data_IF_243106719076
#
_entry.id   IF_243106719076
#
_cell.length_a   1.000
_cell.length_b   1.000
_cell.length_c   1.000
_cell.angle_alpha   90.00
_cell.angle_beta   90.00
_cell.angle_gamma   90.00
#
_symmetry.space_group_name_H-M   'P 1'
#
loop_
_entity.id
_entity.type
_entity.pdbx_description
1 polymer ?
#
# COMPACT_ATOMS: atom_id res chain seq x y z
N UNK A 1 25.52 -8.91 8.80
CA UNK A 1 26.01 -9.04 7.80
C UNK A 1 24.27 -8.72 7.31
N UNK A 2 23.71 -7.58 6.80
CA UNK A 2 22.83 -7.95 6.38
C UNK A 2 22.15 -8.76 5.01
N UNK A 3 21.90 -10.34 5.44
CA UNK A 3 21.80 -10.67 3.93
C UNK A 3 20.21 -10.59 3.37
N UNK A 4 19.94 -9.27 2.93
CA UNK A 4 18.76 -8.90 2.18
C UNK A 4 19.30 -9.23 0.82
N UNK A 5 17.83 -10.77 0.66
CA UNK A 5 17.45 -11.15 -0.41
C UNK A 5 17.14 -10.33 -1.54
N UNK A 6 17.76 -10.58 -2.69
CA UNK A 6 17.60 -9.35 -3.84
C UNK A 6 16.36 -9.53 -4.04
N UNK A 7 15.91 -10.81 -4.40
CA UNK A 7 14.72 -11.27 -4.87
C UNK A 7 13.29 -10.82 -3.88
N UNK A 8 13.21 -10.64 -2.71
CA UNK A 8 12.63 -9.88 -1.79
C UNK A 8 12.04 -8.99 -2.04
N UNK A 9 13.53 -7.67 -1.85
CA UNK A 9 13.38 -6.54 -2.84
C UNK A 9 12.37 -6.42 -3.74
N UNK A 10 12.68 -7.08 -5.08
CA UNK A 10 12.20 -7.34 -6.25
C UNK A 10 10.56 -7.50 -5.89
N UNK A 11 10.21 -8.82 -5.26
CA UNK A 11 9.26 -9.11 -4.97
C UNK A 11 8.17 -7.43 -4.13
N UNK A 12 9.02 -7.33 -3.08
CA UNK A 12 8.52 -6.10 -2.47
C UNK A 12 8.17 -5.13 -3.41
N UNK A 13 8.79 -4.03 -3.88
CA UNK A 13 8.52 -3.75 -4.78
C UNK A 13 7.90 -3.43 -5.72
N UNK A 14 7.63 -5.01 -6.47
CA UNK A 14 6.44 -5.04 -7.22
C UNK A 14 4.92 -5.11 -6.87
N UNK A 15 4.83 -5.53 -5.56
CA UNK A 15 3.70 -5.36 -5.02
C UNK A 15 3.18 -4.19 -4.42
N UNK A 16 4.42 -3.47 -4.48
CA UNK A 16 4.06 -1.86 -3.54
C UNK A 16 3.47 -1.16 -4.98
N UNK A 17 3.81 -1.39 -6.25
CA UNK A 17 3.58 -1.23 -7.29
C UNK A 17 2.04 -1.33 -7.67
N UNK A 18 1.52 -2.17 -7.44
CA UNK A 18 0.67 -3.21 -7.60
C UNK A 18 -0.48 -2.15 -6.65
N UNK A 19 -0.43 -2.42 -5.69
CA UNK A 19 -1.38 -1.57 -4.43
C UNK A 19 -1.45 -0.14 -4.60
N UNK A 20 -0.47 0.74 -4.67
CA UNK A 20 -0.42 1.67 -5.43
C UNK A 20 -1.62 2.07 -6.17
N UNK A 21 -1.30 1.02 -7.56
CA UNK A 21 -2.32 1.33 -8.65
C UNK A 21 -3.31 1.13 -8.36
N UNK A 22 -3.83 0.00 -7.15
CA UNK A 22 -5.74 -0.44 -6.93
C UNK A 22 -5.92 0.56 -6.12
N UNK A 23 -4.89 1.11 -5.07
CA UNK A 23 -5.65 2.58 -4.09
C UNK A 23 -5.77 3.47 -5.00
N UNK A 24 -5.04 4.10 -6.24
CA UNK A 24 -5.10 4.86 -6.93
C UNK A 24 -6.43 5.35 -7.91
N UNK A 25 -7.30 3.88 -7.74
CA UNK A 25 -8.29 3.73 -9.22
C UNK A 25 -9.43 3.61 -7.87
N UNK A 26 -8.92 3.20 -6.73
CA UNK A 26 -10.30 3.02 -5.49
C UNK A 26 -10.61 4.54 -5.15
N UNK A 27 -9.36 5.12 -4.90
CA UNK A 27 -9.25 6.66 -4.46
C UNK A 27 -9.40 7.83 -5.52
N UNK A 28 -9.40 7.87 -6.59
CA UNK A 28 -9.79 8.94 -7.86
C UNK A 28 -9.96 10.08 -7.71
N UNK A 29 -11.34 9.91 -6.68
CA UNK A 29 -11.62 11.59 -6.78
C UNK A 29 -10.99 12.62 -6.50
N UNK A 30 -11.72 13.47 -6.69
CA UNK A 30 -10.35 14.93 -6.05
C UNK A 30 -10.43 15.26 -4.78
N UNK A 31 -11.65 14.79 -4.20
CA UNK A 31 -12.00 14.77 -2.75
C UNK A 31 -10.65 14.14 -2.07
N UNK A 32 -10.65 12.90 -2.58
CA UNK A 32 -9.90 11.83 -1.64
C UNK A 32 -8.26 11.88 -2.16
N UNK A 33 -8.16 13.17 -3.01
CA UNK A 33 -6.90 12.81 -2.94
C UNK A 33 -5.63 13.01 -2.38
N UNK A 34 -6.13 13.94 -0.88
CA UNK A 34 -5.29 14.26 0.10
C UNK A 34 -5.16 12.68 1.14
N UNK A 35 -6.40 12.06 0.95
CA UNK A 35 -6.35 10.79 1.84
C UNK A 35 -5.60 9.65 0.99
N UNK A 36 -5.58 9.65 -0.51
CA UNK A 36 -5.04 8.82 -0.82
C UNK A 36 -3.76 9.08 -1.10
N UNK A 37 -2.99 10.09 -0.80
CA UNK A 37 -1.54 10.37 -0.50
C UNK A 37 -1.29 10.08 0.73
N UNK A 38 -1.83 10.65 1.88
CA UNK A 38 -1.62 9.91 2.78
C UNK A 38 -1.31 8.44 2.85
N UNK A 39 -2.33 7.68 2.57
CA UNK A 39 -2.22 6.39 2.64
C UNK A 39 -1.73 5.37 1.58
N UNK A 40 -0.88 6.34 0.64
CA UNK A 40 0.44 5.73 0.43
C UNK A 40 1.65 5.74 0.71
N UNK A 41 1.56 7.29 1.49
CA UNK A 41 3.00 7.55 1.97
C UNK A 41 3.47 6.90 3.39
N UNK A 42 1.85 6.76 4.11
CA UNK A 42 1.82 5.86 5.24
C UNK A 42 2.56 4.31 4.94
N UNK A 43 1.69 3.90 3.79
CA UNK A 43 2.19 2.22 3.00
C UNK A 43 3.62 2.43 2.91
N UNK A 44 4.30 3.74 2.09
CA UNK A 44 5.61 2.98 1.60
C UNK A 44 6.58 3.52 2.86
N UNK A 45 6.11 3.95 4.04
CA UNK A 45 6.92 4.40 5.70
C UNK A 45 6.74 2.54 5.81
N UNK A 46 5.73 2.38 6.01
CA UNK A 46 5.85 0.88 6.71
C UNK A 46 6.00 -0.37 5.38
N UNK A 47 6.50 0.09 4.36
CA UNK A 47 7.19 -0.94 3.44
C UNK A 47 8.58 -1.05 4.29
N UNK A 48 8.81 0.30 3.73
CA UNK A 48 10.54 0.49 4.90
C UNK A 48 10.75 -0.27 6.09
N UNK A 49 9.88 -0.45 6.76
CA UNK A 49 10.09 -0.85 8.04
C UNK A 49 10.49 -2.33 8.55
N UNK A 50 9.33 -3.09 7.41
CA UNK A 50 9.20 -4.19 7.45
C UNK A 50 10.46 -5.66 7.08
N UNK A 51 11.26 -6.01 8.13
CA UNK A 51 11.68 -7.17 7.40
C UNK A 51 11.91 -8.43 6.88
N UNK A 52 10.39 -8.38 6.85
CA UNK A 52 9.63 -10.14 6.86
C UNK A 52 8.62 -9.83 5.59
N UNK A 53 8.50 -10.65 4.87
CA UNK A 53 7.73 -10.37 3.66
C UNK A 53 6.22 -10.99 3.35
N UNK A 54 5.84 -11.69 4.67
CA UNK A 54 4.91 -12.05 5.22
C UNK A 54 4.18 -10.93 5.59
N UNK A 55 4.70 -10.00 6.78
CA UNK A 55 3.86 -8.72 7.07
C UNK A 55 3.69 -7.69 6.22
N UNK A 56 4.87 -7.94 5.19
CA UNK A 56 4.60 -7.17 3.99
C UNK A 56 2.94 -7.22 3.40
N UNK A 57 3.49 -8.26 3.01
CA UNK A 57 1.78 -8.64 2.21
C UNK A 57 0.66 -8.57 3.30
N UNK A 58 0.47 -8.85 4.37
CA UNK A 58 -0.66 -8.29 4.77
C UNK A 58 -0.99 -7.34 5.48
N UNK A 59 0.12 -6.46 5.34
CA UNK A 59 -0.22 -4.78 5.09
C UNK A 59 -0.62 -4.28 3.79
N UNK A 60 -0.20 -4.95 2.47
CA UNK A 60 -0.43 -4.54 1.30
C UNK A 60 -2.12 -4.67 1.46
N UNK A 61 -2.38 -6.51 1.89
CA UNK A 61 -3.86 -6.43 1.90
C UNK A 61 -4.82 -5.11 1.98
N UNK A 62 -4.15 -5.06 3.82
CA UNK A 62 -4.76 -4.41 4.94
C UNK A 62 -5.26 -2.78 4.19
N UNK A 63 -3.91 -2.41 3.45
CA UNK A 63 -4.18 -0.88 2.97
C UNK A 63 -5.14 -0.94 1.30
N UNK A 64 -5.34 -1.88 1.21
CA UNK A 64 -6.25 -2.18 0.35
C UNK A 64 -7.85 -1.85 0.75
N UNK A 65 -8.21 -2.91 1.55
CA UNK A 65 -9.33 -2.78 2.03
C UNK A 65 -9.91 -1.31 3.34
N UNK A 66 -8.88 -0.95 3.77
CA UNK A 66 -9.50 0.49 4.17
C UNK A 66 -9.62 1.66 2.82
N UNK A 67 -8.53 1.17 1.55
CA UNK A 67 -9.17 2.28 0.37
C UNK A 67 -10.59 1.65 0.25
N UNK A 68 -11.18 0.36 0.24
CA UNK A 68 -12.45 0.30 -0.06
C UNK A 68 -13.60 0.61 0.59
N UNK A 69 -12.65 0.38 2.42
CA UNK A 69 -13.53 1.55 3.43
C UNK A 69 -13.55 2.33 2.77
N UNK A 70 -13.17 3.05 3.05
CA UNK A 70 -12.88 4.91 2.66
C UNK A 70 -13.52 5.22 1.50
N UNK A 71 -13.66 4.57 0.76
CA UNK A 71 -14.31 4.78 -0.96
C UNK A 71 -15.92 4.44 -0.23
N UNK A 72 -16.13 3.53 0.30
CA UNK A 72 -17.86 3.13 0.79
C UNK A 72 -18.27 4.44 1.44
N UNK A 73 -17.53 4.53 2.47
CA UNK A 73 -18.06 5.79 3.52
C UNK A 73 -18.18 6.83 2.16
N UNK A 74 -17.38 7.44 1.70
CA UNK A 74 -17.51 8.59 0.65
C UNK A 74 -18.53 8.26 -0.22
N UNK A 75 -19.10 6.99 -0.34
CA UNK A 75 -20.05 7.08 -1.75
C UNK A 75 -21.44 6.81 -1.56
N UNK A 76 -21.12 7.09 -0.11
CA UNK A 76 -22.52 7.35 0.81
C UNK A 76 -22.62 8.61 1.55
#
# INVERSE_FOLDING_TARGET
MFNVNVESIIVETIIYIIVSLIVKLLLNDEDLKNIRRILILGYLIFASLFVSLTVFIIVSISIILISIGIRKVFEY
#
